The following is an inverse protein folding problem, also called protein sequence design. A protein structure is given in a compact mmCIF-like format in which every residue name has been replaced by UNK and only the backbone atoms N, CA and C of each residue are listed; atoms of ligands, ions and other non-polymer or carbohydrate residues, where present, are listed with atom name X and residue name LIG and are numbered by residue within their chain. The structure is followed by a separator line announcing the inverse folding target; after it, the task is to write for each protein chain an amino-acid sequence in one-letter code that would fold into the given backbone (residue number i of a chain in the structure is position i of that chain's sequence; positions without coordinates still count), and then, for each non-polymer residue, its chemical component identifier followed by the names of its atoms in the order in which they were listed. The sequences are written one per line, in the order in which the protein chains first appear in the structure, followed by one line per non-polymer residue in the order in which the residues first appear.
data_IF_912580018768
#
_entry.id   IF_912580018768
#
_cell.length_a   1.000
_cell.length_b   1.000
_cell.length_c   1.000
_cell.angle_alpha   90.00
_cell.angle_beta   90.00
_cell.angle_gamma   90.00
#
_symmetry.space_group_name_H-M   'P 1'
#
loop_
_entity.id
_entity.type
_entity.pdbx_description
1 polymer ?
#
# COMPACT_ATOMS: atom_id res chain seq x y z
N UNK A 1 7.98 14.08 -10.19
CA UNK A 1 6.88 13.33 -9.27
C UNK A 1 6.80 12.06 -9.29
N UNK A 2 6.17 11.64 -7.82
CA UNK A 2 6.45 10.33 -8.36
C UNK A 2 5.46 9.20 -8.63
N UNK A 3 6.36 8.19 -9.57
CA UNK A 3 6.19 7.51 -10.26
C UNK A 3 5.72 6.17 -9.22
N UNK A 4 4.00 6.00 -9.85
CA UNK A 4 3.62 4.55 -9.41
C UNK A 4 3.58 3.46 -10.15
N UNK A 5 3.94 2.31 -9.69
CA UNK A 5 4.38 1.20 -10.16
C UNK A 5 3.27 0.18 -9.37
N UNK A 6 2.66 -0.75 -10.22
CA UNK A 6 1.88 -1.66 -9.45
C UNK A 6 2.18 -3.09 -10.43
N UNK A 7 2.20 -3.91 -8.81
CA UNK A 7 2.33 -5.51 -9.04
C UNK A 7 1.27 -6.16 -10.12
N UNK A 8 1.87 -6.88 -10.64
CA UNK A 8 0.34 -7.48 -11.76
C UNK A 8 -0.98 -8.29 -10.88
N UNK A 9 -0.12 -8.84 -9.72
CA UNK A 9 -1.14 -9.35 -8.38
C UNK A 9 -1.80 -8.48 -7.77
N UNK A 10 -1.17 -6.94 -7.19
CA UNK A 10 -1.47 -6.05 -6.74
C UNK A 10 -3.12 -5.65 -7.74
N UNK A 11 -2.96 -5.84 -8.89
CA UNK A 11 -3.67 -5.19 -9.61
C UNK A 11 -5.52 -6.08 -9.78
N UNK A 12 -4.97 -7.44 -10.23
CA UNK A 12 -5.88 -8.51 -9.89
C UNK A 12 -6.48 -8.64 -8.50
N UNK A 13 -5.76 -8.02 -7.49
CA UNK A 13 -6.29 -8.28 -5.68
C UNK A 13 -7.51 -6.98 -5.75
N UNK A 14 -6.79 -6.23 -5.99
CA UNK A 14 -7.62 -4.88 -6.65
C UNK A 14 -8.87 -4.64 -6.82
N UNK A 15 -8.70 -5.26 -7.92
CA UNK A 15 -9.93 -5.56 -8.90
C UNK A 15 -11.30 -6.55 -8.06
N UNK A 16 -10.61 -7.73 -7.92
CA UNK A 16 -11.47 -8.36 -6.52
C UNK A 16 -12.22 -7.61 -5.89
N UNK A 17 -11.24 -7.05 -5.19
CA UNK A 17 -11.67 -6.24 -3.97
C UNK A 17 -13.08 -5.24 -3.98
N UNK A 18 -12.43 -4.53 -5.16
CA UNK A 18 -13.36 -2.96 -6.16
C UNK A 18 -14.68 -3.58 -6.37
N UNK A 19 -14.91 -4.79 -6.37
CA UNK A 19 -16.29 -5.57 -6.20
C UNK A 19 -17.07 -5.71 -5.09
N UNK A 20 -16.44 -5.47 -3.74
CA UNK A 20 -16.87 -5.56 -2.67
C UNK A 20 -16.94 -4.22 -1.98
N UNK A 21 -16.04 -3.61 -2.24
CA UNK A 21 -15.58 -1.90 -1.75
C UNK A 21 -15.92 -1.09 -2.55
N UNK A 22 -17.14 -0.13 -3.02
CA UNK A 22 -16.97 0.33 -3.82
C UNK A 22 -16.03 1.56 -4.23
N UNK A 23 -15.83 2.06 -3.18
CA UNK A 23 -14.95 3.71 -2.99
C UNK A 23 -13.68 3.49 -2.84
N UNK A 24 -12.97 1.90 -2.94
CA UNK A 24 -11.64 1.70 -3.07
C UNK A 24 -10.54 2.16 -3.97
N UNK A 25 -11.05 2.19 -5.31
CA UNK A 25 -10.53 3.14 -6.10
C UNK A 25 -10.44 4.89 -5.43
N UNK A 26 -11.29 5.62 -5.48
CA UNK A 26 -11.03 6.50 -4.54
C UNK A 26 -10.46 6.62 -3.31
N UNK A 27 -10.19 6.11 -2.70
CA UNK A 27 -9.37 5.27 -1.31
C UNK A 27 -7.76 5.56 -1.50
N UNK A 28 -7.57 4.55 -2.69
CA UNK A 28 -6.09 4.34 -3.36
C UNK A 28 -6.31 5.66 -3.87
N UNK A 29 -6.40 6.68 -4.72
CA UNK A 29 -6.48 7.93 -5.31
C UNK A 29 -5.94 8.73 -4.03
N UNK A 30 -6.72 8.72 -2.87
CA UNK A 30 -6.24 9.88 -1.94
C UNK A 30 -4.95 9.09 -1.55
N UNK A 31 -4.70 8.15 -0.91
CA UNK A 31 -3.66 7.52 -0.77
C UNK A 31 -2.38 7.68 -1.46
N UNK A 32 -2.17 8.05 -2.69
CA UNK A 32 -1.47 8.47 -3.44
C UNK A 32 -1.47 9.54 -3.15
N UNK A 33 -2.57 10.70 -3.73
CA UNK A 33 -1.89 11.86 -3.09
C UNK A 33 -0.87 12.48 -1.57
N UNK A 34 -1.47 11.27 -0.48
CA UNK A 34 -0.42 11.70 0.45
C UNK A 34 0.79 10.77 -0.25
N UNK A 35 1.12 9.83 -0.21
CA UNK A 35 2.41 9.06 -0.48
C UNK A 35 3.34 10.40 -1.22
N UNK A 36 2.65 11.29 -1.81
CA UNK A 36 3.68 12.40 -2.75
C UNK A 36 4.24 13.05 -1.96
N UNK A 37 3.65 13.49 -0.76
CA UNK A 37 3.82 14.21 0.29
C UNK A 37 4.57 13.09 1.09
N UNK A 38 4.22 12.50 2.19
CA UNK A 38 4.69 11.72 2.75
C UNK A 38 6.24 10.92 2.61
N UNK A 39 6.15 10.76 1.07
CA UNK A 39 7.57 10.60 0.91
C UNK A 39 8.05 10.85 -0.86
N UNK A 40 8.19 12.61 -0.27
CA UNK A 40 8.98 13.42 -1.27
C UNK A 40 10.39 13.46 -1.13
N UNK A 41 10.99 12.77 -2.47
CA UNK A 41 12.57 12.64 -1.76
C UNK A 41 13.08 13.78 -1.71
N UNK A 42 12.91 15.41 -1.44
CA UNK A 42 13.47 16.36 -1.31
C UNK A 42 12.98 17.47 0.09
N UNK A 43 11.66 16.88 0.01
CA UNK A 43 11.05 17.46 1.28
C UNK A 43 10.08 17.01 1.48
N UNK A 44 9.83 15.76 2.61
CA UNK A 44 9.21 14.96 3.03
C UNK A 44 8.10 15.83 4.06
N UNK A 45 6.71 15.57 3.71
CA UNK A 45 5.77 16.24 4.73
C UNK A 45 5.00 15.02 5.67
N UNK A 46 5.22 15.21 6.84
CA UNK A 46 4.26 14.33 7.42
C UNK A 46 3.06 14.76 6.93
N UNK A 47 2.24 13.80 6.21
CA UNK A 47 0.84 14.19 6.12
C UNK A 47 0.02 12.47 6.88
N UNK A 48 0.74 11.51 6.81
CA UNK A 48 -0.26 10.53 7.62
C UNK A 48 0.61 10.12 9.21
N UNK A 49 -0.03 9.81 9.96
CA UNK A 49 0.14 9.91 11.38
C UNK A 49 1.25 8.31 11.42
N UNK A 50 2.20 8.76 11.95
CA UNK A 50 3.22 7.61 12.42
C UNK A 50 2.26 6.28 13.08
N UNK A 51 1.37 6.58 13.94
CA UNK A 51 0.80 5.14 14.20
C UNK A 51 0.07 4.60 13.19
N UNK A 52 -0.16 4.69 11.84
CA UNK A 52 -0.89 4.22 10.84
C UNK A 52 -0.36 3.91 9.55
N UNK A 53 1.19 4.24 9.97
CA UNK A 53 2.21 3.59 8.45
C UNK A 53 3.24 2.81 9.43
N UNK A 54 2.80 1.38 9.00
CA UNK A 54 3.92 0.92 9.38
C UNK A 54 5.32 0.42 8.77
N UNK A 55 6.54 0.52 9.60
CA UNK A 55 7.48 -0.28 8.25
C UNK A 55 7.73 -1.86 8.37
N UNK A 56 7.33 -2.34 7.26
CA UNK A 56 7.45 -4.16 7.42
C UNK A 56 9.05 -4.63 7.33
N UNK A 57 9.82 -3.89 6.19
CA UNK A 57 11.39 -4.45 6.12
C UNK A 57 12.14 -2.81 5.54
N UNK A 58 13.05 -3.05 5.34
CA UNK A 58 14.13 -2.21 4.57
C UNK A 58 15.37 -2.10 4.31
N UNK A 59 16.06 -2.38 3.23
CA UNK A 59 17.25 -2.40 2.88
C UNK A 59 18.21 -1.06 2.29
N UNK A 60 19.54 -1.02 2.14
CA UNK A 60 19.87 0.73 1.44
C UNK A 60 19.36 0.78 0.34
N UNK A 61 18.52 0.27 -0.72
CA UNK A 61 17.69 0.70 -1.89
C UNK A 61 16.09 1.02 -1.63
N UNK A 62 15.58 0.38 -0.62
CA UNK A 62 14.24 0.39 -0.72
C UNK A 62 14.02 -0.15 0.50
N UNK A 63 12.46 0.58 0.59
CA UNK A 63 12.22 0.14 2.36
C UNK A 63 10.22 -0.59 1.61
N UNK A 64 10.12 -1.61 2.35
CA UNK A 64 8.56 -2.21 2.70
C UNK A 64 7.60 -1.43 3.98
N UNK A 65 6.73 -0.66 3.56
CA UNK A 65 5.52 -0.22 4.65
C UNK A 65 4.12 -1.04 4.07
N UNK A 66 3.53 -0.81 5.01
CA UNK A 66 2.17 -1.08 5.32
C UNK A 66 0.88 -0.09 5.85
N UNK A 67 -0.19 0.03 5.41
CA UNK A 67 -0.92 0.93 5.59
C UNK A 67 -2.70 0.18 5.38
N UNK A 68 -3.28 0.83 6.50
CA UNK A 68 -4.78 0.07 6.15
C UNK A 68 -5.33 1.87 5.89
N UNK A 69 -6.32 1.31 4.82
CA UNK A 69 -6.90 2.58 3.82
C UNK A 69 -8.37 2.88 4.45
N UNK A 70 -8.33 3.84 4.41
CA UNK A 70 -9.85 4.72 4.67
C UNK A 70 -10.67 4.52 3.69
N UNK A 71 -11.73 3.56 3.47
CA UNK A 71 -12.80 3.68 2.71
C UNK A 71 -14.11 3.54 3.17
N UNK A 72 -14.12 4.71 2.34
CA UNK A 72 -15.97 5.11 2.60
C UNK A 72 -17.12 3.72 2.68
N UNK A 73 -17.83 4.00 3.91
CA UNK A 73 -18.74 2.51 4.32
C UNK A 73 -18.17 1.44 4.07
N UNK A 74 -17.36 0.97 4.64
CA UNK A 74 -16.39 -0.30 5.07
C UNK A 74 -16.04 0.43 6.47
N UNK A 75 -16.14 -0.58 7.47
CA UNK A 75 -15.92 -0.70 8.91
C UNK A 75 -14.23 -0.88 9.19
N UNK A 76 -13.70 -0.18 10.11
CA UNK A 76 -11.97 0.02 10.57
C UNK A 76 -12.09 -1.53 10.46
N UNK A 77 -11.86 -2.62 11.07
CA UNK A 77 -11.87 -3.77 11.20
C UNK A 77 -12.37 -4.51 9.49
N UNK A 78 -12.43 -4.14 8.70
CA UNK A 78 -12.99 -4.81 7.35
C UNK A 78 -12.10 -3.84 6.18
N UNK A 79 -11.17 -2.92 6.23
CA UNK A 79 -10.64 -1.61 6.14
C UNK A 79 -9.89 -2.53 5.17
N UNK A 80 -9.16 -2.52 3.79
CA UNK A 80 -7.93 -3.12 2.99
C UNK A 80 -7.10 -2.42 3.63
N UNK A 81 -5.58 -3.28 3.64
CA UNK A 81 -4.49 -3.08 4.13
C UNK A 81 -3.84 -3.18 2.74
N UNK A 82 -2.87 -2.06 2.50
CA UNK A 82 -2.07 -2.17 1.34
C UNK A 82 -0.19 -2.03 1.64
N UNK A 83 0.49 -3.21 1.03
CA UNK A 83 1.50 -2.88 0.94
C UNK A 83 2.31 -2.89 0.08
N UNK A 84 3.26 -1.77 0.16
CA UNK A 84 3.89 -0.94 -1.01
C UNK A 84 5.37 -0.69 -0.07
N UNK A 85 6.32 -1.11 -2.03
CA UNK A 85 7.53 -0.62 -1.84
C UNK A 85 7.99 0.99 -1.81
N UNK A 86 9.05 1.74 -1.34
CA UNK A 86 9.50 3.23 -1.42
C UNK A 86 11.12 3.08 -1.89
N UNK A 87 11.75 3.36 -3.15
CA UNK A 87 12.69 3.70 -3.73
C UNK A 87 12.91 4.86 -4.41
N UNK A 88 13.37 5.77 -3.79
CA UNK A 88 13.79 7.06 -4.40
C UNK A 88 12.57 7.62 -4.96
N UNK A 89 12.55 8.36 -6.28
CA UNK A 89 11.07 8.77 -6.84
C UNK A 89 10.17 7.22 -6.71
N UNK A 90 10.14 6.67 -6.83
CA UNK A 90 9.07 5.10 -7.22
C UNK A 90 8.15 4.67 -5.92
N UNK A 91 7.22 4.30 -6.31
CA UNK A 91 6.35 3.64 -5.38
C UNK A 91 5.93 2.73 -5.90
N UNK A 92 6.54 1.46 -5.41
CA UNK A 92 5.74 0.04 -6.12
C UNK A 92 3.96 -0.46 -5.08
N UNK A 93 3.42 -0.73 -5.98
CA UNK A 93 2.32 -1.50 -5.12
C UNK A 93 2.28 -3.04 -5.17
N UNK A 94 2.52 -3.49 -3.76
CA UNK A 94 3.00 -4.52 -4.26
C UNK A 94 1.82 -5.73 -3.90
N UNK A 95 0.73 -5.64 -2.86
CA UNK A 95 -0.31 -6.28 -2.52
C UNK A 95 -1.47 -6.03 -1.69
N UNK A 96 -2.04 -6.02 -2.18
CA UNK A 96 -3.58 -5.58 -1.31
C UNK A 96 -4.60 -7.09 -0.36
N UNK A 97 -4.81 -6.68 0.89
CA UNK A 97 -5.86 -7.69 1.19
C UNK A 97 -6.69 -7.11 2.62
N UNK A 98 -8.05 -7.73 2.53
CA UNK A 98 -8.62 -7.09 3.52
C UNK A 98 -8.98 -8.15 4.59
N UNK A 99 -9.09 -7.81 5.94
CA UNK A 99 -10.26 -8.85 7.04
C UNK A 99 -10.93 -9.50 6.80
N UNK A 100 -11.62 -9.10 5.62
CA UNK A 100 -13.29 -9.91 5.53
C UNK A 100 -12.53 -10.97 4.98
N UNK A 101 -11.36 -11.18 4.46
CA UNK A 101 -10.70 -12.48 3.80
C UNK A 101 -9.74 -13.65 4.52
N UNK A 102 -9.92 -13.22 5.43
CA UNK A 102 -9.14 -13.55 6.91
C UNK A 102 -7.71 -14.38 6.44
N UNK A 103 -7.39 -13.06 5.70
CA UNK A 103 -5.43 -13.46 5.50
C UNK A 103 -4.61 -13.25 6.61
N UNK A 104 -3.51 -13.67 6.62
CA UNK A 104 -2.62 -13.47 7.05
C UNK A 104 -1.34 -12.53 7.19
N UNK A 105 -1.33 -11.73 8.05
CA UNK A 105 -0.09 -10.11 8.17
C UNK A 105 0.81 -11.01 7.52
N UNK A 106 1.47 -11.78 8.90
CA UNK A 106 2.89 -12.38 8.34
C UNK A 106 2.73 -13.08 7.50
N UNK A 107 1.67 -13.57 6.14
CA UNK A 107 1.70 -14.26 4.87
C UNK A 107 1.77 -12.84 4.20
N UNK A 108 1.15 -12.02 4.09
CA UNK A 108 1.24 -10.45 3.33
C UNK A 108 2.43 -10.04 3.21
N UNK A 109 2.97 -10.18 4.44
CA UNK A 109 4.47 -9.53 4.95
C UNK A 109 5.36 -10.15 3.70
N UNK A 110 5.68 -11.62 3.85
CA UNK A 110 6.01 -12.30 2.83
C UNK A 110 5.80 -12.10 1.70
N UNK A 111 5.00 -12.43 0.83
CA UNK A 111 4.43 -11.73 -0.26
C UNK A 111 4.80 -10.51 -0.70
N UNK A 112 4.71 -9.62 -0.23
CA UNK A 112 4.95 -8.48 -0.59
C UNK A 112 6.27 -8.15 -0.16
N UNK A 113 7.90 -8.90 0.37
CA UNK A 113 8.94 -9.17 0.69
C UNK A 113 9.42 -9.65 -0.42
N UNK A 114 8.70 -11.01 -1.61
CA UNK A 114 9.31 -11.44 -2.57
C UNK A 114 8.61 -10.76 -3.47
N UNK A 115 7.17 -10.43 -3.80
CA UNK A 115 7.35 -9.13 -5.08
C UNK A 115 8.20 -8.04 -5.35
N UNK A 116 8.57 -7.46 -4.21
CA UNK A 116 9.64 -6.29 -4.55
C UNK A 116 10.83 -6.43 -5.82
N UNK A 117 11.31 -7.98 -5.35
CA UNK A 117 12.11 -8.39 -6.50
C UNK A 117 11.67 -8.45 -7.93
N UNK A 118 10.73 -8.01 -8.05
CA UNK A 118 10.05 -8.57 -9.02
C UNK A 118 10.01 -7.05 -10.46
N UNK A 119 10.02 -5.92 -9.30
CA UNK A 119 10.00 -4.89 -9.60
C UNK A 119 11.36 -3.94 -9.65
N UNK A 120 12.13 -4.45 -8.46
CA UNK A 120 13.21 -3.59 -8.29
C UNK A 120 14.93 -3.97 -8.10
#
# INVERSE_FOLDING_TARGET
MIEFIYHPAFEKETAKLTRRFSFLDKALEAFKMLCEFQFHPLNPQQRIAPAKLHRVTQNDLWSIWKIELSVPNVRPNQSPRVWFAVKGLNIAFLCIASHVDNYSDNQMNQVATGRVSDIF
#
